data_IF_496370673213
#
_entry.id   IF_496370673213
#
_cell.length_a   1.000
_cell.length_b   1.000
_cell.length_c   1.000
_cell.angle_alpha   90.00
_cell.angle_beta   90.00
_cell.angle_gamma   90.00
#
_symmetry.space_group_name_H-M   'P 1'
#
loop_
_entity.id
_entity.type
_entity.pdbx_description
1 polymer ?
#
# COMPACT_ATOMS: atom_id res chain seq x y z
N UNK A 1 -40.20 16.24 11.80
CA UNK A 1 -39.89 17.48 12.52
C UNK A 1 -38.68 17.73 13.14
N UNK A 2 -37.66 18.12 12.67
CA UNK A 2 -36.18 18.46 13.68
C UNK A 2 -36.06 19.88 14.56
N UNK A 3 -36.58 20.09 15.42
CA UNK A 3 -36.82 21.32 15.85
C UNK A 3 -35.71 21.45 16.20
N UNK A 4 -35.26 22.70 16.54
CA UNK A 4 -33.64 22.93 17.60
C UNK A 4 -33.71 22.84 18.83
N UNK A 5 -33.19 21.89 19.45
CA UNK A 5 -33.19 21.41 20.65
C UNK A 5 -32.17 22.14 21.32
N UNK A 6 -32.63 23.00 22.74
CA UNK A 6 -31.58 23.79 23.43
C UNK A 6 -31.48 23.27 24.71
N UNK A 7 -30.19 22.92 25.40
CA UNK A 7 -30.06 22.46 26.81
C UNK A 7 -30.08 23.74 27.50
N UNK A 8 -30.74 23.77 28.90
CA UNK A 8 -30.53 25.15 29.61
C UNK A 8 -29.22 23.91 30.40
N UNK A 9 -27.97 24.91 30.51
CA UNK A 9 -27.06 24.65 31.31
C UNK A 9 -26.58 26.06 32.40
N UNK A 10 -26.68 25.32 33.75
CA UNK A 10 -26.19 26.37 34.98
C UNK A 10 -24.59 26.96 35.05
N UNK A 11 -24.34 27.93 34.48
CA UNK A 11 -23.17 28.49 34.27
C UNK A 11 -22.44 28.65 35.42
N UNK A 12 -22.72 28.14 36.67
CA UNK A 12 -21.51 27.99 37.77
C UNK A 12 -21.20 26.54 38.20
N UNK A 13 -21.79 25.73 37.47
CA UNK A 13 -21.19 24.03 37.46
C UNK A 13 -21.56 23.55 36.19
N UNK A 14 -22.10 23.89 35.19
CA UNK A 14 -22.39 23.02 33.77
C UNK A 14 -23.64 22.34 33.91
N UNK A 15 -24.25 22.34 34.87
CA UNK A 15 -25.47 21.06 35.00
C UNK A 15 -26.82 21.55 33.97
N UNK A 16 -26.84 20.36 34.15
CA UNK A 16 -28.39 20.50 32.90
C UNK A 16 -29.42 20.40 33.40
N UNK A 17 -30.28 21.76 33.44
CA UNK A 17 -31.39 21.83 34.62
C UNK A 17 -32.47 21.72 33.44
N UNK A 18 -32.73 22.03 32.12
CA UNK A 18 -34.13 21.48 31.34
C UNK A 18 -33.63 21.67 29.74
N UNK A 19 -34.65 21.67 29.04
CA UNK A 19 -34.58 21.76 27.54
C UNK A 19 -35.93 22.26 27.34
N UNK A 20 -35.15 22.35 26.36
CA UNK A 20 -36.57 24.07 25.29
C UNK A 20 -36.08 23.72 23.68
N UNK A 21 -37.23 24.22 23.25
CA UNK A 21 -37.04 24.32 21.74
C UNK A 21 -36.69 25.57 20.90
N UNK A 22 -36.31 26.46 21.86
CA UNK A 22 -36.60 28.30 21.88
C UNK A 22 -35.18 28.40 22.50
N UNK A 23 -33.88 28.87 22.08
CA UNK A 23 -32.82 29.96 22.72
C UNK A 23 -33.79 30.62 23.38
N UNK A 24 -33.37 30.50 24.44
CA UNK A 24 -33.80 31.69 26.12
C UNK A 24 -32.63 32.11 26.17
N UNK A 25 -32.88 33.84 26.83
CA UNK A 25 -31.95 34.30 27.57
C UNK A 25 -31.96 34.15 28.88
N UNK A 26 -30.58 34.05 29.68
CA UNK A 26 -30.79 34.15 31.14
C UNK A 26 -29.20 34.59 31.10
N UNK A 27 -29.15 35.02 32.46
CA UNK A 27 -28.57 35.56 33.06
C UNK A 27 -27.18 34.46 34.12
N UNK A 28 -28.36 33.73 34.41
CA UNK A 28 -27.55 32.61 35.64
C UNK A 28 -27.13 31.29 34.25
N UNK A 29 -28.01 30.88 33.30
CA UNK A 29 -27.94 29.54 32.21
C UNK A 29 -27.59 30.00 31.31
N UNK A 30 -26.53 29.32 30.51
CA UNK A 30 -26.23 29.08 29.08
C UNK A 30 -27.22 28.05 28.29
N UNK A 31 -27.84 28.42 27.08
CA UNK A 31 -28.42 27.66 26.36
C UNK A 31 -27.49 27.03 25.34
N UNK A 32 -27.11 25.67 25.08
CA UNK A 32 -26.44 25.04 24.50
C UNK A 32 -27.40 24.16 23.32
N UNK A 33 -27.13 24.29 22.38
CA UNK A 33 -27.59 23.40 21.10
C UNK A 33 -27.65 21.62 21.35
N UNK A 34 -28.22 21.08 21.07
CA UNK A 34 -28.23 19.81 21.30
C UNK A 34 -29.41 19.19 20.08
N UNK A 35 -28.86 17.65 20.22
CA UNK A 35 -30.03 16.91 19.21
C UNK A 35 -30.71 15.86 20.25
N UNK A 36 -31.84 15.58 19.64
CA UNK A 36 -32.37 14.38 20.18
C UNK A 36 -31.64 13.44 20.77
N UNK A 37 -31.01 13.00 20.02
CA UNK A 37 -29.73 11.53 20.67
C UNK A 37 -29.14 11.90 21.60
N UNK A 38 -28.24 12.87 21.35
CA UNK A 38 -27.90 13.71 22.65
C UNK A 38 -28.59 13.55 23.69
N UNK A 39 -30.17 14.02 23.70
CA UNK A 39 -30.57 14.20 25.15
C UNK A 39 -31.17 12.80 25.68
N UNK A 40 -31.34 11.57 24.74
CA UNK A 40 -31.55 10.46 24.98
C UNK A 40 -30.59 10.30 25.90
N UNK A 41 -29.14 10.56 25.45
CA UNK A 41 -28.20 9.86 26.34
C UNK A 41 -27.72 10.34 27.68
N UNK A 42 -28.14 11.76 27.54
CA UNK A 42 -28.26 12.17 29.39
C UNK A 42 -29.18 11.77 30.10
N UNK A 43 -30.65 11.44 29.37
CA UNK A 43 -31.58 10.80 30.43
C UNK A 43 -31.33 9.74 30.62
N UNK A 44 -30.63 8.48 29.46
CA UNK A 44 -30.04 7.29 29.86
C UNK A 44 -29.02 6.90 31.11
N UNK A 45 -27.95 8.49 31.16
CA UNK A 45 -26.99 8.41 32.32
C UNK A 45 -27.82 8.62 33.55
N UNK A 46 -28.75 9.90 33.53
CA UNK A 46 -29.34 10.17 34.91
C UNK A 46 -30.15 8.93 35.52
N UNK A 47 -30.67 7.88 34.50
CA UNK A 47 -32.16 6.97 34.87
C UNK A 47 -30.78 5.91 35.24
N UNK A 48 -30.17 5.32 34.40
CA UNK A 48 -29.21 4.33 35.00
C UNK A 48 -27.90 4.15 35.38
N UNK A 49 -26.91 5.42 35.37
CA UNK A 49 -25.54 5.53 35.70
C UNK A 49 -25.14 6.37 37.11
N UNK A 50 -25.97 7.79 36.65
CA UNK A 50 -25.89 8.52 38.17
C UNK A 50 -26.65 7.90 39.42
N UNK A 51 -25.59 8.29 40.14
CA UNK A 51 -26.69 8.24 42.05
C UNK A 51 -28.03 9.27 42.17
N UNK A 52 -28.64 8.49 42.81
CA UNK A 52 -30.12 9.63 42.99
C UNK A 52 -29.44 11.12 43.40
N UNK A 53 -29.76 12.04 42.75
CA UNK A 53 -29.82 13.48 43.10
C UNK A 53 -28.27 14.05 42.13
N UNK A 54 -27.66 13.20 41.02
CA UNK A 54 -26.75 13.24 40.37
C UNK A 54 -27.45 13.93 39.35
N UNK A 55 -27.04 14.77 38.38
CA UNK A 55 -27.89 15.22 37.24
C UNK A 55 -26.60 15.05 36.13
N UNK A 56 -27.14 15.41 34.84
CA UNK A 56 -26.12 15.09 33.59
C UNK A 56 -25.25 16.49 33.35
N UNK A 57 -24.03 16.95 33.21
CA UNK A 57 -23.45 17.99 33.14
C UNK A 57 -23.02 18.65 31.72
N UNK A 58 -22.56 19.57 31.01
CA UNK A 58 -22.19 19.70 30.21
C UNK A 58 -20.98 18.64 29.23
N UNK A 59 -20.17 18.64 30.56
CA UNK A 59 -19.06 17.41 30.28
C UNK A 59 -19.53 16.23 29.37
N UNK A 60 -20.81 15.71 30.30
CA UNK A 60 -20.66 14.12 29.61
C UNK A 60 -21.49 13.95 28.32
N UNK A 61 -22.38 15.95 27.99
CA UNK A 61 -22.46 15.92 26.85
C UNK A 61 -21.35 15.96 25.64
N UNK A 62 -20.18 16.58 25.82
CA UNK A 62 -18.93 17.16 25.16
C UNK A 62 -18.38 15.22 24.99
N UNK A 63 -18.32 14.61 26.28
CA UNK A 63 -17.78 13.20 25.97
C UNK A 63 -18.31 12.09 24.98
N UNK A 64 -19.79 12.47 25.06
CA UNK A 64 -20.56 11.49 23.81
C UNK A 64 -20.02 12.20 22.87
N UNK A 65 -20.25 13.93 22.30
CA UNK A 65 -20.14 14.04 21.33
C UNK A 65 -18.72 13.79 21.01
N UNK A 66 -17.51 13.94 21.47
CA UNK A 66 -16.04 13.28 21.39
C UNK A 66 -16.20 11.63 20.89
N UNK A 67 -17.01 10.78 21.96
CA UNK A 67 -17.03 9.65 21.09
C UNK A 67 -17.92 8.96 19.43
N UNK A 68 -18.60 10.10 19.63
CA UNK A 68 -19.46 9.32 18.39
C UNK A 68 -18.79 10.01 17.37
N UNK A 69 -18.01 11.28 17.70
CA UNK A 69 -16.50 12.10 15.93
C UNK A 69 -15.63 10.90 16.02
N UNK A 70 -15.40 10.46 17.01
CA UNK A 70 -14.27 9.22 17.18
C UNK A 70 -14.69 8.09 16.44
N UNK A 71 -15.87 7.34 17.01
CA UNK A 71 -16.38 6.39 15.78
C UNK A 71 -16.82 6.64 14.32
N UNK A 72 -17.22 7.81 14.30
CA UNK A 72 -17.49 8.40 12.97
C UNK A 72 -16.06 8.60 11.79
N UNK A 73 -14.66 9.24 12.89
CA UNK A 73 -13.35 8.59 12.29
C UNK A 73 -12.66 7.21 11.84
N UNK A 74 -13.34 6.10 13.19
CA UNK A 74 -13.11 4.86 13.08
C UNK A 74 -13.31 4.26 11.84
N UNK A 75 -15.07 4.97 11.22
CA UNK A 75 -15.94 3.86 10.27
C UNK A 75 -15.23 4.22 8.66
N UNK A 76 -14.74 5.42 8.96
CA UNK A 76 -13.99 6.16 7.64
C UNK A 76 -13.17 5.64 7.70
N UNK A 77 -11.54 5.27 8.88
CA UNK A 77 -10.81 4.46 8.50
C UNK A 77 -10.73 3.18 7.93
N UNK A 78 -12.23 2.42 8.44
CA UNK A 78 -12.30 1.06 8.06
C UNK A 78 -12.09 1.25 6.82
N UNK A 79 -13.14 1.86 6.51
CA UNK A 79 -13.95 1.93 5.27
C UNK A 79 -12.79 2.50 3.97
N UNK A 80 -11.91 3.30 4.13
CA UNK A 80 -10.47 3.19 3.46
C UNK A 80 -9.45 1.99 3.09
N UNK A 81 -9.67 1.38 4.32
CA UNK A 81 -8.99 -0.18 4.39
C UNK A 81 -9.16 -0.85 3.59
N UNK A 82 -10.84 -1.33 3.81
CA UNK A 82 -11.21 -2.10 2.87
C UNK A 82 -10.99 -1.74 1.39
N UNK A 83 -11.74 -0.21 0.98
CA UNK A 83 -11.33 -0.12 -0.51
C UNK A 83 -10.06 -0.52 -0.77
N UNK A 84 -8.66 -0.02 -0.27
CA UNK A 84 -7.38 -0.45 -0.17
C UNK A 84 -6.99 -1.87 -0.62
N UNK A 85 -7.76 -2.78 0.35
CA UNK A 85 -7.46 -4.12 0.46
C UNK A 85 -8.42 -4.44 -0.81
N UNK A 86 -9.48 -4.51 -1.54
CA UNK A 86 -10.00 -4.65 -2.44
C UNK A 86 -9.28 -4.53 -3.57
N UNK A 87 -8.50 -3.01 -3.79
CA UNK A 87 -7.90 -2.95 -4.85
C UNK A 87 -6.60 -3.31 -5.19
N UNK A 88 -5.76 -3.78 -3.66
CA UNK A 88 -4.42 -4.56 -3.92
C UNK A 88 -4.84 -6.61 -4.12
N UNK A 89 -5.98 -7.18 -3.50
CA UNK A 89 -6.70 -8.14 -4.02
C UNK A 89 -7.12 -8.34 -5.55
N UNK A 90 -7.76 -7.11 -6.62
CA UNK A 90 -7.89 -7.17 -7.40
C UNK A 90 -6.51 -6.90 -9.02
N UNK A 91 -5.40 -6.00 -8.32
CA UNK A 91 -4.06 -6.14 -8.55
C UNK A 91 -3.40 -7.53 -9.03
N UNK A 92 -3.62 -8.19 -7.28
CA UNK A 92 -2.75 -9.67 -7.40
C UNK A 92 -3.29 -10.55 -7.82
N UNK A 93 -4.97 -10.19 -8.23
CA UNK A 93 -5.82 -11.66 -9.27
C UNK A 93 -5.01 -11.22 -10.81
N UNK A 94 -5.13 -9.93 -11.00
CA UNK A 94 -4.30 -9.69 -12.34
C UNK A 94 -3.14 -10.24 -12.51
N UNK A 95 -2.21 -9.93 -11.60
CA UNK A 95 -0.90 -10.32 -11.96
C UNK A 95 -0.82 -11.98 -11.59
N UNK A 96 -1.59 -12.72 -11.13
CA UNK A 96 -1.28 -13.83 -11.25
C UNK A 96 -1.72 -14.44 -12.22
N UNK A 97 -3.01 -14.04 -13.07
CA UNK A 97 -3.15 -14.10 -14.91
C UNK A 97 -2.48 -14.38 -15.39
N UNK A 98 -1.53 -12.46 -15.69
CA UNK A 98 -0.71 -12.11 -16.08
C UNK A 98 0.75 -13.51 -16.55
N UNK A 99 1.26 -13.82 -15.14
CA UNK A 99 2.14 -14.83 -14.92
C UNK A 99 1.39 -16.19 -15.65
N UNK A 100 0.22 -16.30 -15.61
CA UNK A 100 -0.02 -17.48 -15.80
C UNK A 100 0.02 -17.83 -17.46
N UNK A 101 -0.64 -16.60 -17.84
CA UNK A 101 -0.83 -16.46 -19.39
C UNK A 101 0.90 -16.59 -19.98
N UNK A 102 1.62 -15.56 -19.45
CA UNK A 102 2.81 -15.48 -19.59
C UNK A 102 3.93 -16.64 -19.77
N UNK A 103 3.20 -17.41 -18.74
CA UNK A 103 4.19 -19.42 -18.83
C UNK A 103 3.01 -20.12 -19.93
N UNK A 104 2.57 -19.47 -19.96
CA UNK A 104 1.59 -20.52 -21.26
C UNK A 104 1.86 -20.40 -22.53
N UNK A 105 2.08 -19.32 -22.77
CA UNK A 105 2.81 -18.33 -23.87
C UNK A 105 4.55 -19.24 -23.94
N UNK A 106 4.94 -19.06 -22.77
CA UNK A 106 6.72 -19.83 -23.61
C UNK A 106 6.71 -20.93 -23.83
N UNK A 107 5.79 -21.85 -22.47
CA UNK A 107 5.57 -23.25 -22.92
C UNK A 107 4.85 -23.76 -24.50
N UNK A 108 4.11 -22.74 -25.09
CA UNK A 108 3.16 -23.05 -26.02
C UNK A 108 4.90 -22.64 -27.26
N UNK A 109 5.70 -21.57 -27.30
CA UNK A 109 6.66 -21.25 -27.91
C UNK A 109 7.72 -22.15 -28.05
N UNK A 110 7.90 -23.00 -26.30
CA UNK A 110 8.81 -24.16 -26.75
C UNK A 110 8.50 -25.24 -27.60
N UNK A 111 7.47 -25.46 -27.27
CA UNK A 111 7.11 -26.90 -27.55
C UNK A 111 7.17 -27.16 -29.30
N UNK A 112 6.59 -25.38 -29.12
CA UNK A 112 6.82 -25.19 -31.30
C UNK A 112 8.21 -25.57 -31.62
N UNK A 113 9.18 -24.57 -30.94
CA UNK A 113 10.44 -24.78 -31.17
C UNK A 113 11.16 -26.14 -31.14
N UNK A 114 10.38 -26.51 -30.29
CA UNK A 114 11.14 -28.08 -30.61
C UNK A 114 10.17 -29.07 -31.47
N UNK A 115 9.61 -28.91 -32.03
CA UNK A 115 8.74 -29.67 -32.75
C UNK A 115 9.15 -29.46 -34.10
N UNK A 116 9.26 -27.89 -34.47
CA UNK A 116 10.50 -27.19 -35.41
C UNK A 116 11.54 -27.93 -35.50
N UNK A 117 12.53 -28.60 -34.95
CA UNK A 117 13.41 -29.40 -35.10
C UNK A 117 13.11 -30.50 -34.77
N UNK A 118 12.05 -31.34 -35.11
CA UNK A 118 11.93 -32.84 -34.71
C UNK A 118 12.78 -33.10 -33.49
N UNK A 119 12.77 -32.19 -31.99
CA UNK A 119 13.34 -32.18 -31.01
C UNK A 119 12.30 -32.40 -29.86
N UNK A 120 12.66 -33.00 -28.85
CA UNK A 120 11.50 -32.67 -27.69
C UNK A 120 11.77 -31.89 -26.60
N UNK A 121 11.09 -30.84 -26.14
CA UNK A 121 11.20 -29.52 -25.21
C UNK A 121 12.45 -29.95 -24.02
N UNK A 122 12.25 -31.47 -22.91
CA UNK A 122 13.64 -31.20 -22.49
C UNK A 122 15.10 -31.59 -23.07
N UNK A 123 15.10 -32.00 -24.48
CA UNK A 123 16.20 -31.75 -25.32
C UNK A 123 16.52 -30.32 -26.01
N UNK A 124 15.17 -29.88 -26.15
CA UNK A 124 15.69 -28.45 -26.84
C UNK A 124 16.18 -27.46 -25.27
N UNK A 125 15.76 -27.49 -24.20
CA UNK A 125 16.30 -27.28 -22.80
C UNK A 125 17.45 -27.40 -22.77
N UNK A 126 18.13 -28.59 -22.65
CA UNK A 126 19.69 -28.91 -22.60
C UNK A 126 20.41 -28.44 -23.51
N UNK A 127 19.77 -28.62 -24.82
CA UNK A 127 20.59 -27.81 -26.43
C UNK A 127 20.53 -26.64 -25.77
N UNK A 128 20.19 -25.69 -25.60
CA UNK A 128 19.99 -24.15 -25.09
C UNK A 128 21.02 -24.00 -23.87
N UNK A 129 21.17 -24.67 -22.69
CA UNK A 129 21.47 -24.83 -21.42
C UNK A 129 23.35 -25.18 -21.53
N UNK A 130 23.42 -25.93 -22.65
CA UNK A 130 24.78 -26.61 -23.25
C UNK A 130 25.40 -25.42 -24.51
N UNK A 131 24.22 -24.47 -25.08
CA UNK A 131 24.45 -23.44 -26.09
C UNK A 131 25.19 -22.20 -25.02
N UNK A 132 24.48 -21.88 -24.05
CA UNK A 132 24.67 -21.02 -23.20
C UNK A 132 26.00 -20.89 -22.48
N UNK A 133 25.87 -22.34 -21.66
CA UNK A 133 27.43 -22.75 -21.23
C UNK A 133 29.09 -22.36 -22.10
N UNK A 134 28.58 -22.58 -23.41
CA UNK A 134 29.64 -22.69 -24.16
C UNK A 134 29.61 -20.92 -24.56
N UNK A 135 28.71 -20.50 -24.71
CA UNK A 135 28.77 -18.79 -24.88
C UNK A 135 29.49 -18.03 -23.84
N UNK A 136 28.91 -18.65 -22.70
CA UNK A 136 29.66 -18.10 -20.93
C UNK A 136 31.25 -18.43 -21.09
N UNK A 137 31.49 -19.40 -21.30
CA UNK A 137 33.07 -19.98 -21.41
C UNK A 137 34.04 -19.57 -22.27
N UNK A 138 33.10 -18.77 -23.84
CA UNK A 138 33.70 -18.19 -24.83
C UNK A 138 34.09 -17.05 -24.43
N UNK A 139 33.47 -16.63 -23.49
CA UNK A 139 33.63 -14.97 -23.07
C UNK A 139 35.41 -14.70 -22.52
N UNK A 140 35.96 -16.07 -21.72
CA UNK A 140 36.87 -15.76 -20.96
C UNK A 140 37.64 -15.58 -22.27
N UNK A 141 39.11 -14.74 -22.48
CA UNK A 141 39.77 -15.05 -23.23
C UNK A 141 40.83 -15.90 -22.99
N UNK A 142 41.37 -16.57 -24.00
CA UNK A 142 41.67 -17.81 -23.39
C UNK A 142 43.05 -17.68 -23.36
N UNK A 143 43.91 -18.08 -22.70
CA UNK A 143 44.77 -17.96 -21.66
C UNK A 143 45.96 -18.89 -22.42
N UNK A 144 46.71 -18.47 -23.26
CA UNK A 144 47.96 -18.93 -23.84
C UNK A 144 48.96 -19.86 -22.60
N UNK A 145 49.75 -20.90 -22.92
CA UNK A 145 50.60 -21.10 -22.40
C UNK A 145 51.92 -20.80 -21.70
N UNK A 146 51.89 -18.96 -22.01
CA UNK A 146 53.09 -18.32 -21.87
C UNK A 146 51.93 -16.90 -20.88
N UNK A 147 50.70 -17.61 -20.52
CA UNK A 147 50.45 -16.46 -19.18
C UNK A 147 49.95 -15.09 -19.91
N UNK A 148 49.68 -15.51 -21.22
CA UNK A 148 49.32 -13.92 -21.55
C UNK A 148 47.66 -14.38 -21.99
N UNK A 149 46.56 -13.27 -22.31
CA UNK A 149 45.58 -13.89 -22.66
C UNK A 149 45.81 -13.31 -24.53
N UNK A 150 44.40 -13.82 -24.90
CA UNK A 150 44.84 -13.99 -26.92
C UNK A 150 44.35 -12.21 -27.11
N UNK A 151 43.99 -10.99 -25.90
CA UNK A 151 43.74 -9.92 -26.38
C UNK A 151 45.18 -9.50 -26.02
N UNK A 152 45.73 -9.54 -24.90
CA UNK A 152 47.03 -9.38 -24.77
C UNK A 152 48.18 -9.28 -26.00
N UNK A 153 48.37 -11.00 -26.31
CA UNK A 153 48.73 -10.86 -27.77
C UNK A 153 48.66 -10.10 -28.72
N UNK A 154 46.97 -10.26 -28.98
CA UNK A 154 46.49 -9.81 -30.33
C UNK A 154 47.07 -7.80 -29.99
N UNK A 155 47.23 -7.29 -28.96
CA UNK A 155 47.86 -6.11 -28.30
C UNK A 155 49.08 -5.80 -29.14
N UNK A 156 50.10 -7.31 -28.68
CA UNK A 156 51.41 -6.83 -28.83
C UNK A 156 51.81 -7.08 -30.24
N UNK A 157 50.85 -7.71 -30.83
CA UNK A 157 51.59 -8.03 -32.33
C UNK A 157 50.72 -6.68 -32.96
N UNK A 158 49.98 -6.10 -32.94
CA UNK A 158 49.62 -4.33 -33.29
C UNK A 158 50.18 -3.32 -32.60
N UNK A 159 51.40 -3.47 -31.63
CA UNK A 159 52.34 -2.83 -31.29
C UNK A 159 53.27 -3.01 -32.28
N UNK A 160 54.07 -4.10 -32.26
CA UNK A 160 55.09 -4.82 -33.20
C UNK A 160 54.98 -4.51 -34.98
N UNK A 161 53.35 -4.51 -35.20
CA UNK A 161 53.19 -3.54 -36.22
C UNK A 161 53.59 -2.16 -37.00
N UNK A 162 53.15 -2.12 -35.43
CA UNK A 162 53.14 -0.11 -35.45
C UNK A 162 54.54 0.09 -35.18
N UNK A 163 55.29 -0.26 -34.82
CA UNK A 163 56.63 -0.14 -34.51
C UNK A 163 57.46 -0.22 -36.03
N UNK A 164 57.47 -1.61 -36.27
CA UNK A 164 57.79 -2.11 -37.50
C UNK A 164 57.26 -0.80 -38.45
N UNK A 165 56.55 -0.28 -39.20
CA UNK A 165 55.82 1.00 -39.64
C UNK A 165 56.78 2.11 -39.59
N UNK A 166 57.92 2.67 -37.87
CA UNK A 166 57.91 3.99 -37.79
C UNK A 166 59.85 3.54 -37.77
N UNK A 167 59.93 2.03 -37.66
CA UNK A 167 61.44 2.46 -37.84
C UNK A 167 61.81 1.74 -39.48
N UNK A 168 60.72 1.84 -40.45
CA UNK A 168 61.32 2.09 -42.11
C UNK A 168 61.57 3.39 -42.60
N UNK A 169 61.16 4.21 -41.71
CA UNK A 169 61.67 5.55 -42.42
C UNK A 169 62.92 6.41 -41.74
N UNK A 170 63.87 5.62 -42.17
CA UNK A 170 65.28 6.53 -41.96
C UNK A 170 65.99 5.99 -43.63
#
# INVERSE_FOLDING_TARGET
MTGTLYLEVDRSNGAILSYSNEQLKSSTSDFVEATEAELNYLNLLEDNVFPAGMVATLSDLQTYRAKVKAIAQGEAKVAQLKAKLAQTTLQQAQARAAVKAARASMDAFMAKAASDRGLTVPALESALAAFKARTESRTEDPVYKNGKTRSETAKMLQRMHRDSKRGRSK
#
